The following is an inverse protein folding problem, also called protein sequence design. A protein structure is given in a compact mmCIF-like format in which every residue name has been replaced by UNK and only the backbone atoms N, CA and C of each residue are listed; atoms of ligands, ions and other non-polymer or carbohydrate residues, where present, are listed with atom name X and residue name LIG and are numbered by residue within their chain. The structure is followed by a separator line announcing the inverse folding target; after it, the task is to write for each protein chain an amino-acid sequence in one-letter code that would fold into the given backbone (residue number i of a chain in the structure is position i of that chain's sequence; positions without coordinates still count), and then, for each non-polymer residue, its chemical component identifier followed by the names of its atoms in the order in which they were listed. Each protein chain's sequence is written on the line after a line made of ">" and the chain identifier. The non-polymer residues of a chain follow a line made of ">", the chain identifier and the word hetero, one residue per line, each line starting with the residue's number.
data_IF_795309517866
#
_entry.id   IF_795309517866
#
_cell.length_a   1.000
_cell.length_b   1.000
_cell.length_c   1.000
_cell.angle_alpha   90.00
_cell.angle_beta   90.00
_cell.angle_gamma   90.00
#
_symmetry.space_group_name_H-M   'P 1'
#
loop_
_entity.id
_entity.type
_entity.pdbx_description
1 polymer ?
#
# COMPACT_ATOMS: atom_id res chain seq x y z
N UNK A 1 17.94 15.02 18.99
CA UNK A 1 17.57 15.54 17.75
C UNK A 1 17.77 17.49 18.25
N UNK A 2 18.18 17.78 17.90
CA UNK A 2 18.05 19.51 18.17
C UNK A 2 16.89 20.10 17.73
N UNK A 3 15.66 21.04 18.21
CA UNK A 3 14.78 21.52 17.47
C UNK A 3 14.90 21.85 16.22
N UNK A 4 16.15 22.13 15.76
CA UNK A 4 16.17 22.32 13.95
C UNK A 4 16.16 20.85 13.30
N UNK A 5 16.70 19.43 13.46
CA UNK A 5 16.73 18.15 13.39
C UNK A 5 15.19 18.00 13.13
N UNK A 6 14.49 18.08 14.13
CA UNK A 6 13.01 17.86 13.99
C UNK A 6 12.41 18.66 13.07
N UNK A 7 12.64 19.56 12.94
CA UNK A 7 11.65 20.51 11.62
C UNK A 7 12.27 20.29 10.35
N UNK A 8 13.65 20.00 9.98
CA UNK A 8 14.09 18.97 9.18
C UNK A 8 13.03 17.64 8.37
N UNK A 9 13.23 17.08 9.88
CA UNK A 9 12.65 15.81 9.64
C UNK A 9 10.95 15.43 9.14
N UNK A 10 10.13 16.53 10.02
CA UNK A 10 8.58 16.88 9.75
C UNK A 10 8.65 17.33 7.88
N UNK A 11 9.34 18.74 7.51
CA UNK A 11 9.24 19.54 6.43
C UNK A 11 9.82 18.56 5.45
N UNK A 12 10.59 17.16 5.39
CA UNK A 12 11.02 16.41 4.67
C UNK A 12 9.25 15.27 4.36
N UNK A 13 9.01 15.08 5.49
CA UNK A 13 8.09 13.89 5.69
C UNK A 13 6.57 14.53 4.98
N UNK A 14 6.49 16.17 4.98
CA UNK A 14 5.41 16.73 4.56
C UNK A 14 6.02 17.09 2.83
N UNK A 15 7.07 17.03 2.38
CA UNK A 15 7.17 17.36 1.12
C UNK A 15 6.77 15.99 0.57
N UNK A 16 7.86 14.68 0.91
CA UNK A 16 7.44 13.58 0.14
C UNK A 16 5.84 13.00 0.45
N UNK A 17 5.00 13.38 0.99
CA UNK A 17 3.64 13.17 1.06
C UNK A 17 2.87 13.71 0.34
N UNK A 18 3.54 15.25 -0.24
CA UNK A 18 2.83 16.33 -0.71
C UNK A 18 1.65 16.86 0.34
N UNK A 19 1.68 16.84 1.36
CA UNK A 19 1.20 17.34 2.28
C UNK A 19 1.64 19.00 3.11
N UNK A 20 3.19 19.72 2.88
CA UNK A 20 2.81 20.66 3.03
C UNK A 20 2.09 21.96 2.95
N UNK A 21 1.19 21.62 1.93
CA UNK A 21 0.01 22.59 1.95
C UNK A 21 -0.96 23.00 3.41
N UNK A 22 -1.10 21.22 3.38
CA UNK A 22 -1.96 21.29 4.96
C UNK A 22 -1.80 21.56 5.74
N UNK A 23 -0.53 21.72 6.17
CA UNK A 23 0.53 22.13 7.44
C UNK A 23 -0.45 22.88 8.75
N UNK A 24 -1.15 23.86 8.06
CA UNK A 24 -2.01 24.71 9.16
C UNK A 24 -3.44 24.31 9.23
N UNK A 25 -3.62 23.23 8.59
CA UNK A 25 -5.15 22.74 8.71
C UNK A 25 -5.54 21.59 9.75
N UNK A 26 -6.61 21.80 10.09
CA UNK A 26 -7.49 20.86 11.17
C UNK A 26 -7.48 19.24 10.77
N UNK A 27 -7.04 18.25 10.93
CA UNK A 27 -7.22 17.12 10.52
C UNK A 27 -9.01 16.70 10.13
N UNK A 28 -9.72 16.96 10.53
CA UNK A 28 -10.91 16.68 10.01
C UNK A 28 -11.74 17.81 9.68
N UNK A 29 -11.10 18.34 8.48
CA UNK A 29 -11.06 19.25 7.28
C UNK A 29 -10.44 18.32 6.56
N UNK A 30 -10.01 17.63 6.60
CA UNK A 30 -9.12 17.28 5.45
C UNK A 30 -10.10 16.05 4.53
N UNK A 31 -9.72 15.68 3.37
CA UNK A 31 -10.26 14.91 2.61
C UNK A 31 -9.54 13.44 2.74
N UNK A 32 -10.45 12.42 2.55
CA UNK A 32 -9.97 11.16 2.98
C UNK A 32 -8.22 10.83 2.86
N UNK A 33 -8.04 11.13 0.95
CA UNK A 33 -6.46 11.20 0.35
C UNK A 33 -6.10 12.31 1.30
N UNK A 34 -5.81 13.29 1.79
CA UNK A 34 -5.24 14.09 2.21
C UNK A 34 -4.91 14.05 3.74
N UNK A 35 -5.73 13.19 4.51
CA UNK A 35 -5.96 12.28 5.98
C UNK A 35 -5.03 11.24 5.64
N UNK A 36 -4.78 10.00 4.51
CA UNK A 36 -4.13 9.09 4.49
C UNK A 36 -2.61 10.01 4.50
N UNK A 37 -2.74 10.73 3.59
CA UNK A 37 -1.22 11.19 3.42
C UNK A 37 -0.57 11.64 4.42
N UNK A 38 -1.41 12.65 5.41
CA UNK A 38 -0.68 13.33 6.13
C UNK A 38 -0.46 12.05 7.51
N UNK A 39 -1.23 10.90 7.56
CA UNK A 39 -0.90 10.11 8.68
C UNK A 39 0.42 9.46 8.21
N UNK A 40 0.53 9.22 6.80
CA UNK A 40 1.72 8.66 6.64
C UNK A 40 3.03 9.43 6.80
N UNK A 41 3.35 10.62 6.73
CA UNK A 41 3.64 11.52 6.99
C UNK A 41 4.13 11.45 8.38
N UNK A 42 2.68 11.64 9.37
CA UNK A 42 3.56 11.38 10.54
C UNK A 42 4.60 10.56 11.19
N UNK A 43 4.02 9.18 10.40
CA UNK A 43 4.89 8.08 10.42
C UNK A 43 6.06 8.39 9.81
N UNK A 44 6.46 8.84 8.88
CA UNK A 44 7.64 9.04 8.20
C UNK A 44 8.05 10.13 9.33
N UNK A 45 7.90 11.06 9.68
CA UNK A 45 8.51 11.90 10.55
C UNK A 45 9.20 10.87 11.92
N UNK A 46 8.77 9.58 12.58
CA UNK A 46 9.77 9.24 12.95
C UNK A 46 10.67 8.42 12.42
N UNK A 47 10.77 8.48 11.66
CA UNK A 47 11.72 7.86 10.61
C UNK A 47 11.76 6.18 11.09
N UNK A 48 10.80 5.70 10.42
CA UNK A 48 10.71 3.72 10.89
C UNK A 48 11.92 3.12 9.67
N UNK A 49 12.11 1.85 10.24
CA UNK A 49 12.91 0.72 9.37
C UNK A 49 11.50 0.32 8.88
N UNK A 50 10.15 0.06 8.88
CA UNK A 50 9.27 -0.39 9.01
C UNK A 50 7.92 0.03 9.06
N UNK A 51 7.12 0.39 8.16
CA UNK A 51 5.91 0.82 8.05
C UNK A 51 4.78 -0.24 8.00
N UNK A 52 4.06 -0.12 8.80
CA UNK A 52 2.60 -1.03 8.97
C UNK A 52 1.19 -0.52 8.37
N UNK A 53 0.51 -0.54 7.70
CA UNK A 53 -0.73 -0.26 6.87
C UNK A 53 -1.19 -1.09 7.36
N UNK A 54 -2.93 -1.17 7.28
CA UNK A 54 -3.86 -1.35 7.62
C UNK A 54 -5.16 -0.87 6.42
N UNK A 55 -4.91 -1.73 5.06
CA UNK A 55 -5.49 -1.57 4.26
C UNK A 55 -5.79 0.65 4.03
N UNK A 56 -4.29 0.38 3.60
CA UNK A 56 -4.17 1.74 3.55
C UNK A 56 -4.91 2.81 2.22
N UNK A 57 -5.62 2.07 0.81
CA UNK A 57 -6.52 2.61 0.17
C UNK A 57 -7.59 2.14 0.16
N UNK A 58 -8.29 1.61 1.32
CA UNK A 58 -10.07 1.77 1.77
C UNK A 58 -10.85 2.88 1.59
N UNK A 59 -11.59 3.31 1.07
CA UNK A 59 -12.56 4.72 1.00
C UNK A 59 -12.20 5.60 0.34
N UNK A 60 -10.93 5.43 -0.67
CA UNK A 60 -10.54 6.36 -1.53
C UNK A 60 -10.98 6.24 -2.68
N UNK A 61 -10.89 6.92 -3.49
CA UNK A 61 -11.39 7.06 -5.20
C UNK A 61 -10.05 6.64 -5.88
N UNK A 62 -10.01 6.19 -6.53
CA UNK A 62 -9.05 5.83 -7.82
C UNK A 62 -7.97 6.22 -7.33
N UNK A 63 -7.85 7.51 -7.85
CA UNK A 63 -6.90 8.46 -8.15
C UNK A 63 -6.19 8.65 -7.01
N UNK A 64 -6.78 9.13 -5.73
CA UNK A 64 -5.89 8.39 -4.24
C UNK A 64 -5.26 7.30 -4.00
N UNK A 65 -6.02 6.23 -4.36
CA UNK A 65 -5.56 5.12 -4.16
C UNK A 65 -4.36 4.70 -4.74
N UNK A 66 -3.67 5.24 -6.02
CA UNK A 66 -2.76 5.15 -6.85
C UNK A 66 -1.65 5.88 -6.62
N UNK A 67 -2.27 7.68 -5.80
CA UNK A 67 -1.25 8.17 -5.58
C UNK A 67 -0.51 7.62 -3.82
N UNK A 68 -1.48 6.88 -3.11
CA UNK A 68 -0.94 6.33 -1.98
C UNK A 68 0.05 5.01 -2.30
N UNK A 69 -0.23 4.22 -3.23
CA UNK A 69 0.45 3.06 -3.75
C UNK A 69 2.03 3.40 -4.24
N UNK A 70 1.80 4.68 -5.55
CA UNK A 70 3.19 4.98 -5.91
C UNK A 70 3.59 5.65 -4.88
N UNK A 71 3.64 6.29 -3.94
CA UNK A 71 4.08 6.82 -2.83
C UNK A 71 5.05 5.78 -1.88
N UNK A 72 4.43 4.90 -1.36
CA UNK A 72 4.53 3.72 -0.79
C UNK A 72 5.81 2.77 -1.36
N UNK A 73 5.85 2.67 -2.66
CA UNK A 73 6.72 2.36 -3.64
C UNK A 73 8.13 2.92 -3.60
N UNK A 74 7.86 4.18 -4.31
CA UNK A 74 8.86 5.14 -3.86
C UNK A 74 9.65 5.52 -2.74
N UNK A 75 9.04 5.21 -1.79
CA UNK A 75 9.71 5.09 -0.07
C UNK A 75 10.29 4.15 0.07
N UNK A 76 9.71 2.68 -0.43
CA UNK A 76 10.78 1.79 -0.07
C UNK A 76 11.69 1.17 -1.33
N UNK A 77 11.49 2.02 -2.44
CA UNK A 77 13.23 1.88 -3.45
C UNK A 77 13.94 3.10 -2.88
N UNK A 78 13.50 4.33 -2.61
CA UNK A 78 14.49 5.43 -2.35
C UNK A 78 15.06 5.53 -1.07
N UNK A 79 14.48 4.60 -0.20
CA UNK A 79 14.56 5.42 1.43
C UNK A 79 14.82 3.61 1.89
N UNK A 80 15.06 2.79 1.52
CA UNK A 80 15.18 1.38 1.76
C UNK A 80 13.98 0.90 2.78
N UNK A 81 12.74 1.49 2.59
CA UNK A 81 12.06 1.57 4.21
C UNK A 81 11.04 0.33 3.83
N UNK A 82 10.77 -0.93 4.88
CA UNK A 82 10.48 -1.84 4.67
C UNK A 82 8.50 -1.13 4.98
N UNK A 83 7.90 -1.54 3.59
CA UNK A 83 5.97 -1.43 4.10
C UNK A 83 5.52 -3.00 4.28
N UNK A 84 4.47 -2.81 5.13
CA UNK A 84 3.76 -4.22 5.03
C UNK A 84 1.96 -3.65 5.03
N UNK A 85 1.92 -3.97 4.37
CA UNK A 85 0.31 -3.77 4.26
C UNK A 85 -0.83 -4.80 3.85
N UNK A 86 -1.82 -4.37 4.79
CA UNK A 86 -3.43 -5.25 4.72
C UNK A 86 -3.81 -5.10 2.93
N UNK A 87 -4.20 -5.61 2.24
CA UNK A 87 -4.62 -5.43 1.19
C UNK A 87 -6.04 -6.09 0.70
N UNK A 88 -6.92 -5.66 0.58
CA UNK A 88 -8.03 -6.35 -0.22
C UNK A 88 -7.90 -6.30 -1.77
N UNK A 89 -8.05 -5.96 -2.79
CA UNK A 89 -7.62 -6.13 -4.09
C UNK A 89 -6.87 -6.34 -4.15
N UNK A 90 -7.24 -7.77 -5.50
CA UNK A 90 -5.88 -8.64 -5.62
C UNK A 90 -4.86 -8.22 -6.78
N UNK A 91 -5.58 -6.63 -7.53
CA UNK A 91 -4.64 -6.42 -8.74
C UNK A 91 -3.37 -5.35 -7.79
N UNK A 92 -3.95 -4.90 -6.82
CA UNK A 92 -3.20 -4.12 -6.14
C UNK A 92 -2.01 -4.90 -5.47
N UNK A 93 -2.60 -5.70 -4.57
CA UNK A 93 -1.75 -6.82 -3.83
C UNK A 93 -0.70 -7.56 -4.97
N UNK A 94 -0.94 -7.62 -6.30
CA UNK A 94 -0.25 -8.10 -7.26
C UNK A 94 0.87 -7.38 -7.88
N UNK A 95 0.47 -6.30 -8.22
CA UNK A 95 1.09 -4.92 -8.55
C UNK A 95 2.36 -4.55 -7.72
N UNK A 96 2.25 -4.26 -6.35
CA UNK A 96 3.16 -3.52 -5.63
C UNK A 96 3.62 -4.21 -4.30
N UNK A 97 3.18 -5.75 -4.48
CA UNK A 97 4.49 -6.20 -3.26
C UNK A 97 5.37 -7.05 -3.98
N UNK A 98 6.36 -7.13 -3.14
CA UNK A 98 7.83 -8.12 -3.86
C UNK A 98 7.34 -9.69 -2.98
N UNK A 99 6.69 -9.34 -1.87
CA UNK A 99 6.23 -10.76 -1.60
C UNK A 99 5.06 -10.35 -0.59
N UNK A 100 4.30 -11.68 -0.52
CA UNK A 100 2.83 -11.40 -0.36
C UNK A 100 2.50 -13.17 0.76
N UNK A 101 1.94 -12.53 1.94
CA UNK A 101 1.83 -13.26 2.72
C UNK A 101 -0.28 -13.54 2.32
N UNK A 102 -0.62 -14.85 2.39
CA UNK A 102 -2.27 -14.78 1.94
C UNK A 102 -2.37 -15.87 3.61
N UNK A 103 -3.74 -15.32 4.13
CA UNK A 103 -4.44 -15.27 4.88
C UNK A 103 -6.11 -15.70 4.97
N UNK A 104 -6.03 -16.62 5.26
CA UNK A 104 -7.61 -16.99 4.92
C UNK A 104 -8.36 -17.69 6.69
N UNK A 105 -9.36 -16.92 7.06
CA UNK A 105 -10.04 -17.59 8.56
C UNK A 105 -9.05 -17.64 9.65
N UNK A 106 -8.35 -16.71 9.61
CA UNK A 106 -6.87 -16.62 10.57
C UNK A 106 -6.31 -17.18 10.44
N UNK A 107 -5.37 -17.96 9.61
CA UNK A 107 -4.40 -19.01 8.74
C UNK A 107 -3.78 -18.86 7.95
N UNK A 108 -2.55 -18.91 8.15
CA UNK A 108 -1.28 -18.91 6.92
C UNK A 108 -1.93 -19.61 6.19
N UNK A 109 -1.80 -19.69 4.37
CA UNK A 109 -2.13 -20.51 3.81
C UNK A 109 -0.93 -20.57 3.12
N UNK A 110 -0.39 -19.93 2.41
CA UNK A 110 1.21 -19.35 1.76
C UNK A 110 1.89 -18.41 2.22
N UNK A 111 3.02 -17.90 1.45
CA UNK A 111 4.04 -16.92 1.55
C UNK A 111 4.91 -17.22 0.73
N UNK A 112 5.29 -16.27 0.36
CA UNK A 112 6.87 -16.09 -0.57
C UNK A 112 7.15 -14.66 -1.86
N UNK A 113 7.68 -15.05 -2.58
CA UNK A 113 8.06 -14.04 -3.36
C UNK A 113 6.48 -14.25 -4.61
N UNK A 114 5.75 -12.89 -4.15
CA UNK A 114 4.76 -12.49 -4.96
C UNK A 114 4.85 -13.13 -6.71
N UNK A 115 5.54 -13.14 -7.37
CA UNK A 115 5.54 -13.64 -8.77
C UNK A 115 5.87 -15.37 -8.30
N UNK A 116 5.99 -15.93 -7.45
CA UNK A 116 6.34 -17.32 -7.89
C UNK A 116 5.00 -17.92 -7.14
N UNK A 117 4.19 -17.34 -6.26
CA UNK A 117 3.03 -17.92 -5.21
C UNK A 117 1.75 -17.80 -5.96
N UNK A 118 1.59 -16.73 -6.78
CA UNK A 118 0.29 -16.17 -7.32
C UNK A 118 0.04 -17.28 -8.28
N UNK A 119 -1.06 -17.76 -8.70
CA UNK A 119 -1.88 -18.48 -9.48
C UNK A 119 -3.13 -18.70 -9.40
N UNK A 120 -3.69 -19.28 -10.68
CA UNK A 120 -4.93 -19.37 -10.80
C UNK A 120 -5.77 -20.19 -9.76
N UNK A 121 -5.05 -21.09 -9.34
CA UNK A 121 -5.52 -22.36 -8.15
C UNK A 121 -5.34 -21.11 -6.89
N UNK A 122 -3.84 -20.54 -6.83
CA UNK A 122 -4.31 -19.80 -5.21
C UNK A 122 -5.95 -18.95 -5.06
N UNK A 123 -6.19 -18.20 -6.19
CA UNK A 123 -7.33 -17.07 -5.88
C UNK A 123 -8.50 -18.25 -6.06
N UNK A 124 -8.49 -19.42 -6.52
CA UNK A 124 -9.84 -20.32 -6.69
C UNK A 124 -9.97 -20.98 -5.24
N UNK A 125 -8.79 -21.77 -4.75
CA UNK A 125 -9.04 -22.20 -3.69
C UNK A 125 -9.04 -21.25 -2.40
N UNK A 126 -8.69 -20.23 -2.15
CA UNK A 126 -8.33 -19.46 -1.26
C UNK A 126 -9.58 -18.36 -1.03
N UNK A 127 -9.84 -17.55 -2.21
CA UNK A 127 -10.83 -16.69 -2.58
C UNK A 127 -12.15 -16.94 -3.20
N UNK A 128 -12.34 -18.20 -3.72
CA UNK A 128 -13.21 -19.07 -4.81
C UNK A 128 -13.75 -18.03 -5.77
N UNK A 129 -12.42 -17.43 -6.20
CA UNK A 129 -13.22 -16.48 -7.82
C UNK A 129 -12.33 -17.22 -8.91
N UNK A 130 -12.82 -17.57 -9.81
CA UNK A 130 -12.04 -17.61 -11.27
C UNK A 130 -11.72 -16.21 -11.61
N UNK A 131 -10.09 -16.59 -11.94
CA UNK A 131 -9.15 -15.54 -11.93
C UNK A 131 -8.58 -16.25 -13.34
N UNK A 132 -7.84 -14.65 -13.92
CA UNK A 132 -7.11 -15.22 -15.30
C UNK A 132 -5.89 -13.81 -14.88
N UNK A 133 -4.47 -14.68 -14.85
CA UNK A 133 -3.51 -13.89 -14.39
C UNK A 133 -2.63 -13.23 -16.29
N UNK A 134 -3.35 -11.74 -16.20
CA UNK A 134 -2.83 -10.83 -17.71
C UNK A 134 -1.59 -10.48 -17.13
N UNK A 135 -0.20 -10.34 -18.17
CA UNK A 135 0.31 -9.33 -18.08
C UNK A 135 0.38 -8.62 -19.32
N UNK A 136 0.55 -7.00 -18.93
CA UNK A 136 0.54 -6.02 -19.70
C UNK A 136 1.32 -5.12 -19.72
N UNK A 137 2.21 -4.22 -20.15
CA UNK A 137 3.24 -3.80 -19.88
C UNK A 137 3.95 -3.92 -19.00
N UNK A 138 4.99 -4.96 -18.51
CA UNK A 138 5.36 -5.40 -17.68
C UNK A 138 4.89 -5.80 -15.95
N UNK A 139 3.36 -5.09 -15.93
CA UNK A 139 2.73 -5.14 -15.17
C UNK A 139 1.51 -6.52 -14.91
N UNK A 140 1.47 -7.07 -13.46
CA UNK A 140 0.44 -8.21 -13.60
C UNK A 140 -0.72 -7.53 -13.33
N UNK A 141 -1.76 -8.00 -13.79
CA UNK A 141 -3.42 -8.02 -13.31
C UNK A 141 -4.45 -9.17 -13.31
N UNK A 142 -5.00 -8.91 -11.81
CA UNK A 142 -5.89 -10.24 -11.82
C UNK A 142 -7.57 -9.90 -12.50
N UNK A 143 -7.69 -10.33 -13.50
CA UNK A 143 -9.04 -10.46 -14.30
C UNK A 143 -9.89 -11.23 -13.34
N UNK A 144 -10.43 -10.45 -12.62
CA UNK A 144 -11.97 -12.05 -11.85
C UNK A 144 -13.08 -12.23 -13.06
N UNK A 145 -13.40 -13.30 -13.12
CA UNK A 145 -14.16 -13.80 -14.21
C UNK A 145 -15.38 -14.18 -13.96
N UNK A 146 -15.54 -14.55 -12.45
CA UNK A 146 -16.60 -14.87 -11.97
C UNK A 146 -16.07 -15.62 -10.14
N UNK A 147 -17.36 -16.38 -9.50
CA UNK A 147 -16.89 -17.02 -8.61
C UNK A 147 -17.12 -18.57 -9.01
N UNK A 148 -15.92 -19.42 -8.54
CA UNK A 148 -15.95 -20.91 -8.78
C UNK A 148 -17.21 -21.52 -8.31
N UNK A 149 -17.66 -22.01 -8.94
CA UNK A 149 -19.07 -23.28 -9.27
C UNK A 149 -18.90 -24.20 -7.92
#
# INVERSE_FOLDING_TARGET
>A
NTAKEDREIVDYALDITKTNHLREQLIPSLSGGERQRVWIAMALAQQPKLLVLDEPTTYLDINHQLEIMELLKRLNKEQDLTVLMVLHELTQAVQYSHYMAVIKEGHLITSGETSKIISDELFRDVFSVDVQLDTFDNKKYVRVKGLVE
#
